data_IF_734395828682
#
_entry.id   IF_734395828682
#
_cell.length_a   1.000
_cell.length_b   1.000
_cell.length_c   1.000
_cell.angle_alpha   90.00
_cell.angle_beta   90.00
_cell.angle_gamma   90.00
#
_symmetry.space_group_name_H-M   'P 1'
#
loop_
_entity.id
_entity.type
_entity.pdbx_description
1 polymer ?
#
# COMPACT_ATOMS: atom_id res chain seq x y z
N UNK A 1 -9.83 22.52 3.97
CA UNK A 1 -9.88 20.86 3.49
C UNK A 1 -8.95 19.90 3.86
N UNK A 2 -9.56 18.49 3.59
CA UNK A 2 -9.29 17.40 4.45
C UNK A 2 -7.67 17.24 2.86
N UNK A 3 -6.87 16.22 3.51
CA UNK A 3 -5.29 15.88 2.31
C UNK A 3 -5.36 14.82 2.72
N UNK A 4 -5.57 13.97 1.67
CA UNK A 4 -4.86 12.30 1.99
C UNK A 4 -3.11 12.31 0.68
N UNK A 5 -2.32 11.85 1.25
CA UNK A 5 -0.96 11.38 0.90
C UNK A 5 -1.04 10.13 0.22
N UNK A 6 -0.92 10.05 -1.30
CA UNK A 6 -0.79 9.02 -2.01
C UNK A 6 0.47 8.28 -2.28
N UNK A 7 0.81 6.87 -1.53
CA UNK A 7 1.74 7.01 -1.50
C UNK A 7 2.45 5.49 -2.33
N UNK A 8 3.05 5.98 -3.46
CA UNK A 8 3.70 5.03 -4.43
C UNK A 8 2.07 5.14 -6.27
N UNK A 9 1.74 5.99 -6.10
CA UNK A 9 0.39 6.33 -6.86
C UNK A 9 0.79 5.83 -8.15
N UNK A 10 1.96 5.73 -8.76
CA UNK A 10 1.86 5.63 -9.98
C UNK A 10 0.97 5.62 -11.31
N UNK A 11 0.26 7.13 -11.03
CA UNK A 11 -0.51 7.65 -11.79
C UNK A 11 -2.11 7.24 -11.75
N UNK A 12 -1.98 5.94 -10.75
CA UNK A 12 -3.53 5.75 -10.65
C UNK A 12 -4.67 6.49 -9.69
N UNK A 13 -5.44 6.78 -10.18
CA UNK A 13 -6.53 7.58 -9.71
C UNK A 13 -6.83 7.34 -8.22
N UNK A 14 -7.07 7.91 -7.00
CA UNK A 14 -7.55 7.08 -5.91
C UNK A 14 -8.71 7.40 -5.80
N UNK A 15 -9.58 6.46 -6.11
CA UNK A 15 -11.40 6.27 -6.68
C UNK A 15 -12.57 5.47 -5.33
N UNK A 16 -11.74 5.60 -4.04
CA UNK A 16 -12.42 5.34 -2.77
C UNK A 16 -13.34 6.21 -2.42
N UNK A 17 -14.48 6.51 -2.60
CA UNK A 17 -15.51 6.93 -1.67
C UNK A 17 -15.06 8.29 -0.71
N UNK A 18 -14.81 7.43 0.53
CA UNK A 18 -14.13 7.98 1.61
C UNK A 18 -13.42 9.06 1.57
N UNK A 19 -12.53 9.49 0.31
CA UNK A 19 -11.61 10.18 -0.14
C UNK A 19 -11.77 11.61 -1.23
N UNK A 20 -13.37 11.77 -1.41
CA UNK A 20 -14.16 12.36 -2.38
C UNK A 20 -14.13 13.61 -1.93
N UNK A 21 -13.30 14.46 -3.17
CA UNK A 21 -13.75 16.26 -2.38
C UNK A 21 -12.33 16.47 -1.57
N UNK A 22 -11.57 15.43 -1.10
CA UNK A 22 -9.99 15.75 -0.56
C UNK A 22 -9.21 16.13 -1.20
N UNK A 23 -8.25 16.78 -1.11
CA UNK A 23 -6.68 17.56 -1.50
C UNK A 23 -6.21 15.76 -1.34
N UNK A 24 -5.69 15.51 -3.21
CA UNK A 24 -4.69 14.41 -3.23
C UNK A 24 -3.67 14.95 -3.18
N UNK A 25 -2.40 14.80 -2.66
CA UNK A 25 -1.17 14.71 -2.66
C UNK A 25 -0.27 13.07 -2.95
N UNK A 26 0.10 13.65 -4.59
CA UNK A 26 1.61 12.12 -4.23
C UNK A 26 2.33 12.24 -4.31
N UNK A 27 3.43 11.13 -3.80
CA UNK A 27 4.42 10.91 -3.59
C UNK A 27 5.34 9.56 -4.01
N UNK A 28 6.06 9.35 -4.88
CA UNK A 28 6.70 8.43 -6.00
C UNK A 28 8.24 9.26 -5.87
N UNK A 29 9.24 8.00 -5.98
CA UNK A 29 10.49 8.10 -6.54
C UNK A 29 10.43 8.11 -8.09
N UNK A 30 9.98 7.28 -8.57
CA UNK A 30 9.44 7.59 -10.14
C UNK A 30 9.42 8.75 -10.63
N UNK A 31 10.21 10.00 -11.50
CA UNK A 31 9.58 11.07 -12.04
C UNK A 31 8.80 10.97 -13.34
N UNK A 32 8.69 9.88 -13.82
CA UNK A 32 8.20 9.66 -15.18
C UNK A 32 6.75 9.56 -14.36
N UNK A 33 6.43 9.11 -12.98
CA UNK A 33 5.33 9.08 -12.66
C UNK A 33 4.35 10.38 -12.37
N UNK A 34 5.48 12.00 -12.79
CA UNK A 34 4.85 12.89 -12.24
C UNK A 34 4.37 13.18 -11.13
N UNK A 35 4.64 12.27 -10.00
CA UNK A 35 4.26 13.29 -8.75
C UNK A 35 4.23 14.27 -8.21
N UNK A 36 3.35 14.73 -6.73
CA UNK A 36 3.36 15.98 -6.52
C UNK A 36 4.79 16.36 -6.01
N UNK A 37 5.28 15.04 -5.61
CA UNK A 37 6.49 15.07 -4.74
C UNK A 37 7.35 14.19 -5.35
N UNK A 38 8.65 14.26 -5.57
CA UNK A 38 9.38 13.54 -6.07
C UNK A 38 10.41 13.04 -4.86
N UNK A 39 10.28 12.08 -4.30
CA UNK A 39 11.27 11.79 -3.54
C UNK A 39 11.17 10.58 -2.54
N UNK A 40 11.53 10.20 -1.39
CA UNK A 40 11.80 8.80 -0.83
C UNK A 40 11.07 8.93 0.53
N UNK A 41 10.16 7.66 0.93
CA UNK A 41 9.08 7.59 1.64
C UNK A 41 10.07 7.41 2.79
N UNK A 42 11.19 7.03 2.68
CA UNK A 42 11.99 6.66 4.09
C UNK A 42 12.35 7.94 4.81
N UNK A 43 12.21 9.28 4.06
CA UNK A 43 12.91 10.62 4.12
C UNK A 43 11.44 11.77 4.18
N UNK A 44 10.17 10.66 4.39
CA UNK A 44 8.92 11.36 4.32
C UNK A 44 8.79 12.33 5.40
N UNK A 45 9.34 12.18 6.77
CA UNK A 45 9.36 13.68 7.45
C UNK A 45 10.10 14.94 7.20
N UNK A 46 10.89 15.07 6.58
CA UNK A 46 12.08 16.48 5.89
C UNK A 46 10.86 15.99 4.79
N UNK A 47 10.47 15.58 4.11
CA UNK A 47 9.94 15.68 2.84
C UNK A 47 8.86 16.94 2.86
N UNK A 48 7.91 16.66 4.10
CA UNK A 48 6.70 16.79 3.99
C UNK A 48 6.36 17.39 5.40
N UNK A 49 7.51 18.12 5.96
CA UNK A 49 7.96 18.56 7.37
C UNK A 49 6.92 19.42 7.81
N UNK A 50 6.10 20.50 7.17
CA UNK A 50 4.91 21.06 7.20
C UNK A 50 3.92 21.15 6.90
N UNK A 51 3.68 19.77 6.37
CA UNK A 51 2.68 18.99 5.89
C UNK A 51 2.02 18.33 7.24
N UNK A 52 0.52 18.14 7.13
CA UNK A 52 -0.52 17.50 7.95
C UNK A 52 -1.25 16.80 7.17
N UNK A 53 -1.13 15.51 7.06
CA UNK A 53 -2.38 14.66 5.79
C UNK A 53 -3.55 14.39 7.22
N UNK A 54 -4.34 14.23 6.78
CA UNK A 54 -5.71 13.38 7.46
C UNK A 54 -5.98 12.01 7.46
N UNK A 55 -5.03 11.57 5.76
CA UNK A 55 -4.95 10.12 5.79
C UNK A 55 -3.78 9.76 5.03
N UNK A 56 -2.56 9.03 5.41
CA UNK A 56 -1.76 8.27 4.32
C UNK A 56 -2.68 7.02 3.56
N UNK A 57 -2.23 6.84 2.58
CA UNK A 57 -2.94 5.80 1.66
C UNK A 57 -1.85 5.05 0.72
N UNK A 58 -1.35 4.27 0.96
CA UNK A 58 -0.72 2.92 0.38
C UNK A 58 -1.03 1.42 -0.03
N UNK A 59 -1.30 1.52 -1.44
CA UNK A 59 -1.92 0.69 -2.13
C UNK A 59 -0.73 -0.20 -3.10
N UNK A 60 0.13 -1.40 -2.50
CA UNK A 60 0.78 -1.70 -3.34
C UNK A 60 1.74 -1.23 -3.36
N UNK A 61 2.31 -0.83 -1.91
CA UNK A 61 3.79 0.08 -2.19
C UNK A 61 4.38 -0.91 -0.85
N UNK A 62 4.05 -1.64 0.22
CA UNK A 62 5.24 -2.08 0.97
C UNK A 62 5.43 -3.15 0.92
N UNK A 63 5.04 -3.98 -0.27
CA UNK A 63 5.83 -4.90 -0.89
C UNK A 63 6.94 -5.11 -1.54
N UNK A 64 7.15 -3.96 -1.70
CA UNK A 64 8.68 -2.77 -2.34
C UNK A 64 9.51 -2.66 -1.43
N UNK A 65 9.35 -2.95 -0.08
CA UNK A 65 10.54 -2.43 0.59
C UNK A 65 10.82 -3.68 1.15
N UNK A 66 12.14 -3.63 1.62
CA UNK A 66 13.18 -4.83 2.34
C UNK A 66 12.23 -4.99 3.83
N UNK A 67 12.31 -6.22 4.01
CA UNK A 67 11.59 -6.41 5.18
C UNK A 67 11.58 -5.69 6.48
N UNK A 68 13.05 -5.41 6.89
CA UNK A 68 13.43 -3.93 7.69
C UNK A 68 12.90 -2.77 7.65
N UNK A 69 12.59 -2.40 6.56
CA UNK A 69 12.10 -1.09 6.18
C UNK A 69 10.90 -0.84 6.40
N UNK A 70 9.65 -1.73 6.52
CA UNK A 70 8.31 -1.63 6.88
C UNK A 70 7.93 -0.72 7.99
N UNK A 71 8.73 -1.48 8.81
CA UNK A 71 8.08 -0.66 10.24
C UNK A 71 9.05 0.65 10.31
N UNK A 72 9.63 0.93 9.74
CA UNK A 72 10.25 2.22 10.11
C UNK A 72 9.15 3.60 8.97
N UNK A 73 9.23 2.92 7.38
CA UNK A 73 8.57 3.55 6.87
C UNK A 73 7.46 3.71 7.29
N UNK A 74 6.21 3.00 7.90
CA UNK A 74 4.84 3.12 8.69
C UNK A 74 5.15 3.84 9.95
N UNK A 75 6.13 4.64 10.58
CA UNK A 75 6.87 5.42 11.63
C UNK A 75 6.43 6.46 10.33
N UNK A 76 7.62 6.97 9.25
CA UNK A 76 7.10 7.69 8.57
C UNK A 76 5.85 8.39 7.87
N UNK A 77 4.98 7.45 7.95
CA UNK A 77 3.68 7.81 7.80
C UNK A 77 2.62 8.26 9.05
N UNK A 78 3.56 7.80 9.60
CA UNK A 78 2.76 8.59 11.31
C UNK A 78 3.06 9.37 11.03
N UNK A 79 4.51 9.71 11.22
CA UNK A 79 4.97 11.50 11.15
C UNK A 79 4.20 12.42 10.47
N UNK A 80 3.72 12.64 9.44
CA UNK A 80 3.26 13.43 8.48
C UNK A 80 1.38 12.99 8.81
N UNK A 81 1.19 12.38 9.33
CA UNK A 81 -0.86 12.46 9.91
C UNK A 81 -0.50 13.75 10.88
N UNK A 82 -1.71 13.93 10.63
CA UNK A 82 -2.82 15.65 11.55
C UNK A 82 -3.59 14.18 12.37
N UNK A 83 -3.48 15.33 13.77
CA UNK A 83 -3.83 14.04 15.14
C UNK A 83 -4.82 12.82 15.24
N UNK A 84 -5.91 13.65 14.22
CA UNK A 84 -7.16 12.52 14.06
C UNK A 84 -7.10 11.85 12.61
N UNK A 85 -5.44 11.82 12.10
CA UNK A 85 -5.13 11.19 11.25
C UNK A 85 -4.94 9.67 10.84
N UNK A 86 -5.32 8.82 9.92
CA UNK A 86 -5.05 7.63 9.92
C UNK A 86 -4.30 7.51 9.14
N UNK A 87 -3.99 5.59 8.45
CA UNK A 87 -2.91 5.41 7.33
C UNK A 87 -4.09 3.71 7.13
N UNK A 88 -4.31 3.95 5.70
CA UNK A 88 -4.38 2.62 5.39
C UNK A 88 -3.27 2.43 4.03
N UNK A 89 -3.40 0.54 3.89
CA UNK A 89 -2.49 0.23 3.61
C UNK A 89 -3.04 -1.14 2.90
N UNK A 90 -2.59 -1.19 1.80
CA UNK A 90 -2.98 -2.31 1.19
C UNK A 90 -1.74 -2.96 0.52
N UNK A 91 -1.69 -4.68 0.59
CA UNK A 91 -0.90 -5.62 0.14
C UNK A 91 -1.20 -6.63 -0.50
N UNK A 92 -0.21 -7.43 -1.59
CA UNK A 92 -0.86 -8.86 -2.14
C UNK A 92 -0.86 -9.82 -0.79
N UNK A 93 -2.39 -10.51 -0.58
CA UNK A 93 -2.23 -11.77 0.10
C UNK A 93 -1.66 -12.80 -0.48
N UNK A 94 -0.23 -13.13 -0.16
CA UNK A 94 0.08 -14.23 -1.12
C UNK A 94 -0.21 -15.57 -0.21
N UNK A 95 -0.68 -15.87 0.78
CA UNK A 95 -1.34 -16.86 1.46
C UNK A 95 -2.22 -17.64 0.91
N UNK A 96 -3.57 -16.25 0.73
CA UNK A 96 -4.70 -16.71 0.13
C UNK A 96 -4.43 -16.91 -1.33
N UNK A 97 -3.38 -16.40 -2.63
CA UNK A 97 -2.67 -16.39 -3.45
C UNK A 97 -2.31 -18.18 -3.70
N UNK A 98 -1.38 -18.17 -2.61
CA UNK A 98 -0.62 -19.53 -2.72
C UNK A 98 -1.82 -21.16 -2.50
N UNK A 99 -2.99 -20.89 -1.49
CA UNK A 99 -3.78 -21.93 -1.17
C UNK A 99 -4.84 -21.91 -2.49
N UNK A 100 -5.25 -20.93 -2.89
CA UNK A 100 -5.98 -20.99 -4.16
C UNK A 100 -5.14 -21.53 -5.37
N UNK A 101 -4.32 -21.16 -5.65
CA UNK A 101 -3.86 -22.17 -6.24
C UNK A 101 -3.25 -23.37 -6.28
N UNK A 102 -3.18 -23.86 -5.23
CA UNK A 102 -2.92 -25.29 -4.93
C UNK A 102 -4.28 -25.93 -4.77
N UNK A 103 -5.22 -25.07 -4.49
CA UNK A 103 -6.87 -25.74 -4.92
C UNK A 103 -6.92 -26.30 -6.05
N UNK A 104 -6.85 -24.84 -6.93
CA UNK A 104 -7.02 -25.50 -8.24
C UNK A 104 -6.20 -25.80 -9.16
N UNK A 105 -4.79 -26.04 -8.92
CA UNK A 105 -3.64 -26.95 -9.60
C UNK A 105 -2.81 -25.98 -10.72
N UNK A 106 -3.01 -24.64 -10.28
CA UNK A 106 -2.95 -23.67 -11.06
C UNK A 106 -1.28 -23.45 -10.73
N UNK A 107 -0.13 -23.70 -12.20
CA UNK A 107 1.31 -23.29 -11.93
C UNK A 107 1.73 -22.03 -11.36
N UNK A 108 2.91 -21.97 -10.74
CA UNK A 108 3.23 -20.81 -10.53
C UNK A 108 3.42 -19.52 -11.74
N UNK A 109 3.29 -19.87 -13.03
CA UNK A 109 3.14 -19.50 -14.13
C UNK A 109 2.10 -19.13 -14.86
N UNK A 110 1.07 -20.14 -14.01
CA UNK A 110 -0.11 -19.65 -15.01
C UNK A 110 -1.03 -18.53 -14.56
N UNK A 111 -1.74 -17.97 -15.12
CA UNK A 111 -2.63 -16.41 -15.14
C UNK A 111 -3.52 -16.89 -13.46
N UNK A 112 -3.47 -15.95 -12.36
CA UNK A 112 -4.22 -16.61 -11.35
C UNK A 112 -5.37 -15.84 -11.43
N UNK A 113 -5.25 -14.18 -11.98
CA UNK A 113 -6.67 -13.41 -12.25
C UNK A 113 -5.84 -12.07 -12.97
N UNK A 114 -7.07 -11.57 -13.55
CA UNK A 114 -6.83 -10.77 -14.49
C UNK A 114 -6.80 -9.26 -13.73
N UNK A 115 -5.99 -8.25 -13.75
CA UNK A 115 -5.76 -6.80 -12.89
C UNK A 115 -6.87 -6.16 -13.79
N UNK A 116 -7.35 -4.89 -13.13
CA UNK A 116 -8.36 -4.23 -13.66
C UNK A 116 -7.64 -3.57 -15.15
N UNK A 117 -6.65 -3.35 -15.73
CA UNK A 117 -6.15 -3.19 -17.04
C UNK A 117 -6.54 -4.49 -17.79
N UNK A 118 -6.92 -5.43 -17.49
CA UNK A 118 -6.92 -6.78 -18.33
C UNK A 118 -5.38 -7.23 -18.22
N UNK A 119 -4.73 -7.12 -17.63
CA UNK A 119 -3.37 -7.87 -17.75
C UNK A 119 -3.08 -9.26 -16.66
N UNK A 120 -3.32 -10.37 -17.12
CA UNK A 120 -3.01 -11.38 -16.61
C UNK A 120 -2.05 -11.08 -15.64
N UNK A 121 -2.54 -12.02 -13.85
CA UNK A 121 -0.99 -11.55 -13.15
C UNK A 121 -0.81 -13.31 -12.48
N UNK A 122 0.17 -13.60 -11.88
CA UNK A 122 0.73 -14.81 -12.39
C UNK A 122 0.60 -15.15 -10.27
N UNK A 123 1.32 -16.20 -10.20
CA UNK A 123 1.81 -16.64 -8.95
C UNK A 123 3.42 -16.09 -8.50
N UNK A 124 3.99 -15.85 -9.65
CA UNK A 124 5.05 -14.99 -9.77
C UNK A 124 5.32 -13.74 -9.57
N UNK A 125 4.32 -13.20 -10.30
CA UNK A 125 4.29 -11.61 -10.56
C UNK A 125 3.52 -11.68 -8.78
N UNK A 126 2.70 -12.22 -7.85
CA UNK A 126 2.44 -11.41 -6.54
C UNK A 126 3.48 -12.10 -5.70
N UNK A 127 4.64 -13.32 -5.70
CA UNK A 127 5.37 -13.05 -5.30
C UNK A 127 6.40 -12.34 -5.73
N UNK A 128 7.18 -11.83 -6.59
CA UNK A 128 8.55 -10.84 -7.16
C UNK A 128 8.18 -10.11 -7.83
N UNK A 129 7.13 -9.39 -7.93
CA UNK A 129 6.33 -8.53 -8.49
C UNK A 129 6.47 -8.37 -9.97
N UNK A 130 5.96 -7.05 -11.03
CA UNK A 130 5.50 -7.45 -12.31
C UNK A 130 7.23 -7.68 -13.12
N UNK A 131 7.22 -8.72 -13.35
CA UNK A 131 8.27 -8.90 -14.56
C UNK A 131 8.65 -7.90 -15.31
N UNK A 132 7.43 -7.43 -15.83
CA UNK A 132 7.36 -7.00 -16.81
C UNK A 132 7.50 -5.66 -17.39
N UNK A 133 7.23 -4.91 -16.10
CA UNK A 133 7.76 -3.23 -15.64
C UNK A 133 9.73 -3.73 -15.35
N UNK A 134 9.85 -4.81 -13.96
CA UNK A 134 11.39 -4.82 -14.47
C UNK A 134 12.21 -4.99 -15.31
N UNK A 135 12.12 -5.64 -16.09
CA UNK A 135 12.23 -5.77 -17.96
C UNK A 135 12.83 -4.46 -18.44
N UNK A 136 11.38 -3.32 -18.07
CA UNK A 136 11.86 -2.33 -19.22
C UNK A 136 12.61 -1.42 -18.23
N UNK A 137 13.49 -2.04 -16.93
CA UNK A 137 14.18 -0.66 -16.33
C UNK A 137 13.64 -0.32 -14.82
N UNK A 138 12.34 -0.58 -14.67
CA UNK A 138 11.79 -0.34 -13.20
C UNK A 138 12.01 -1.20 -12.47
N UNK A 139 13.18 -0.96 -11.30
CA UNK A 139 13.27 -1.99 -10.46
C UNK A 139 12.73 -2.35 -9.23
N UNK A 140 12.10 -0.91 -8.74
CA UNK A 140 10.55 -0.52 -8.37
C UNK A 140 9.56 -1.58 -7.87
N UNK A 141 9.47 -2.15 -9.28
CA UNK A 141 7.94 -3.00 -9.61
C UNK A 141 8.74 -4.39 -8.90
N UNK A 142 9.69 -4.84 -8.41
CA UNK A 142 9.99 -6.03 -7.22
C UNK A 142 9.50 -6.34 -5.93
N UNK A 143 9.06 -7.33 -5.45
CA UNK A 143 8.61 -7.13 -4.24
C UNK A 143 10.32 -7.80 -3.58
N UNK A 144 9.99 -6.90 -2.54
CA UNK A 144 11.33 -7.40 -1.66
C UNK A 144 10.72 -8.02 -0.30
N UNK A 145 9.60 -8.33 -0.09
CA UNK A 145 8.87 -8.75 0.95
C UNK A 145 7.29 -9.45 0.34
N UNK A 146 6.78 -9.72 1.70
CA UNK A 146 5.45 -10.61 1.31
C UNK A 146 4.89 -10.77 2.35
N UNK A 147 3.92 -10.18 2.63
CA UNK A 147 2.96 -10.04 3.78
C UNK A 147 1.57 -11.25 3.87
N UNK A 148 0.90 -11.45 5.38
CA UNK A 148 -0.14 -11.95 5.66
C UNK A 148 -0.88 -11.32 6.46
N UNK A 149 -2.01 -12.10 7.18
CA UNK A 149 -2.78 -10.66 7.97
C UNK A 149 -2.18 -10.46 9.22
N UNK A 150 -1.72 -11.67 9.67
CA UNK A 150 -0.87 -11.23 11.09
C UNK A 150 0.14 -10.55 10.53
N UNK A 151 1.57 -10.61 9.83
CA UNK A 151 2.47 -10.00 9.81
C UNK A 151 2.27 -8.77 9.39
N UNK A 152 1.07 -7.92 8.78
CA UNK A 152 1.03 -6.89 7.78
C UNK A 152 0.72 -6.00 9.16
N UNK A 153 -0.53 -6.91 10.56
CA UNK A 153 -0.80 -6.23 11.64
C UNK A 153 0.37 -6.04 12.68
N UNK A 154 1.25 -6.74 12.51
CA UNK A 154 2.46 -6.59 13.39
C UNK A 154 3.15 -5.45 13.28
N UNK A 155 3.16 -5.43 11.79
CA UNK A 155 4.27 -4.40 11.43
C UNK A 155 3.47 -3.04 12.08
N UNK A 156 2.31 -2.79 11.79
CA UNK A 156 1.79 -1.54 11.93
C UNK A 156 1.60 -1.43 13.42
N UNK A 157 1.55 -2.49 14.40
CA UNK A 157 1.56 -2.46 15.81
C UNK A 157 3.31 -2.04 16.54
N UNK A 158 4.17 -2.36 15.66
CA UNK A 158 5.47 -2.16 15.99
C UNK A 158 6.38 -0.71 15.51
N UNK A 159 5.12 -0.37 14.33
CA UNK A 159 5.52 0.99 14.16
C UNK A 159 4.36 2.30 15.28
N UNK A 160 3.81 1.60 16.02
CA UNK A 160 3.49 2.43 17.18
C UNK A 160 2.21 2.93 16.68
N UNK A 161 1.06 2.08 15.81
CA UNK A 161 -0.39 2.43 15.40
C UNK A 161 -1.29 1.85 17.07
N UNK A 162 -1.65 1.96 18.19
CA UNK A 162 -2.24 1.72 18.89
C UNK A 162 -3.77 1.27 18.45
N UNK A 163 -4.06 1.41 17.77
CA UNK A 163 -5.97 0.69 16.71
C UNK A 163 -5.05 0.59 15.56
N UNK A 164 -5.94 -0.89 14.99
CA UNK A 164 -5.39 -1.59 13.96
C UNK A 164 -6.45 -2.01 13.62
N UNK A 165 -7.44 -1.69 12.34
CA UNK A 165 -8.63 -2.82 11.91
C UNK A 165 -8.25 -3.38 10.33
N UNK A 166 -8.57 -4.29 10.08
CA UNK A 166 -8.73 -5.21 9.11
C UNK A 166 -9.56 -4.43 8.09
N UNK A 167 -9.83 -4.11 6.74
CA UNK A 167 -10.47 -3.64 5.88
C UNK A 167 -10.74 -4.19 4.55
N UNK A 168 -11.88 -4.67 3.74
CA UNK A 168 -11.93 -5.19 2.68
C UNK A 168 -12.25 -4.07 1.66
N UNK A 169 -12.40 -4.37 0.11
CA UNK A 169 -12.42 -3.78 -0.45
C UNK A 169 -13.01 -4.42 -1.60
N UNK A 170 -13.20 -5.76 -1.37
CA UNK A 170 -13.97 -6.61 -2.24
C UNK A 170 -12.88 -7.04 -3.28
N UNK A 171 -11.60 -7.15 -3.16
CA UNK A 171 -10.53 -7.41 -4.49
C UNK A 171 -9.82 -9.01 -3.74
N UNK A 172 -9.99 -9.97 -4.65
CA UNK A 172 -9.24 -11.04 -4.30
C UNK A 172 -7.75 -11.28 -4.03
N UNK A 173 -7.40 -11.78 -2.82
CA UNK A 173 -5.72 -11.94 -3.08
C UNK A 173 -5.29 -10.34 -2.55
N UNK A 174 -6.07 -9.94 -1.51
CA UNK A 174 -5.40 -8.30 -0.84
C UNK A 174 -5.74 -8.85 0.58
N UNK A 175 -4.79 -7.75 1.25
CA UNK A 175 -5.01 -7.90 2.28
C UNK A 175 -5.00 -6.10 2.85
N UNK A 176 -6.04 -5.39 3.64
CA UNK A 176 -6.24 -4.18 4.12
C UNK A 176 -5.89 -3.85 5.31
N UNK A 177 -5.34 -2.97 6.06
CA UNK A 177 -5.43 -2.47 7.46
C UNK A 177 -5.61 -0.88 7.59
N UNK A 178 -6.65 -0.84 8.35
CA UNK A 178 -6.93 0.92 8.49
C UNK A 178 -6.11 0.95 10.15
N UNK A 179 -5.25 1.71 10.33
CA UNK A 179 -4.57 2.15 11.05
C UNK A 179 -4.76 3.62 12.03
N UNK A 180 -4.63 3.98 13.20
CA UNK A 180 -4.66 5.64 13.84
C UNK A 180 -4.01 5.52 15.22
N UNK A 181 -4.10 6.68 15.65
CA UNK A 181 -3.41 7.11 17.06
C UNK A 181 -5.12 7.73 17.61
N UNK A 182 -5.45 8.35 17.26
CA UNK A 182 -6.76 9.34 17.79
C UNK A 182 -7.90 8.61 18.12
N UNK A 183 -8.78 9.78 17.00
CA UNK A 183 -10.14 9.02 16.66
C UNK A 183 -10.33 8.01 15.70
N UNK A 184 -11.40 7.11 15.81
CA UNK A 184 -11.97 5.85 14.75
C UNK A 184 -12.11 6.93 13.51
N UNK A 185 -11.33 6.45 12.23
CA UNK A 185 -12.19 7.02 11.20
C UNK A 185 -14.04 6.99 11.21
N UNK A 186 -14.45 8.22 10.50
CA UNK A 186 -16.03 7.81 10.78
C UNK A 186 -16.49 6.88 9.89
N UNK A 187 -15.57 6.22 8.28
CA UNK A 187 -16.09 5.33 7.68
C UNK A 187 -15.95 4.19 7.65
N UNK A 188 -15.53 3.32 9.20
CA UNK A 188 -14.81 2.13 9.69
C UNK A 188 -16.40 2.01 10.56
N UNK A 189 -16.91 3.23 10.56
CA UNK A 189 -18.27 3.26 11.94
C UNK A 189 -19.57 2.34 10.94
N UNK A 190 -19.49 2.46 9.86
CA UNK A 190 -20.48 2.05 8.67
C UNK A 190 -20.44 0.56 8.66
#
# INVERSE_FOLDING_TARGET
MKRVLDVGSSNVPLTADRFAGWQRVTIDMDEEAEPDVVGDVRELEQLCAYHRFNAVYASHFLEHLFPWEVVNVLRQFASVLAPDGWVEVWVPDVMQAMAYALEHSISLSDTLYEANNGAPVTLLDMLYGWEREVRKGKPGFAHQTAFDWPLLEERLREAGYPNVQPVDRGNAFEIGYCAWFGRKPGWLEE
#
